data_IF_333872756942
#
_entry.id   IF_333872756942
#
_cell.length_a   1.000
_cell.length_b   1.000
_cell.length_c   1.000
_cell.angle_alpha   90.00
_cell.angle_beta   90.00
_cell.angle_gamma   90.00
#
_symmetry.space_group_name_H-M   'P 1'
#
loop_
_entity.id
_entity.type
_entity.pdbx_description
1 polymer ?
#
# COMPACT_ATOMS: atom_id res chain seq x y z
N UNK A 1 -6.49 4.40 -20.52
CA UNK A 1 -6.18 3.51 -19.91
C UNK A 1 -5.22 4.16 -18.91
N UNK A 2 -5.18 3.38 -17.77
CA UNK A 2 -4.24 3.93 -16.95
C UNK A 2 -3.64 2.73 -16.58
N UNK A 3 -2.32 2.70 -16.06
CA UNK A 3 -1.47 1.28 -16.12
C UNK A 3 -0.92 1.73 -14.77
N UNK A 4 -1.33 0.74 -13.77
CA UNK A 4 -0.56 1.26 -12.36
C UNK A 4 0.45 0.20 -12.14
N UNK A 5 1.26 0.97 -11.49
CA UNK A 5 2.65 0.43 -11.37
C UNK A 5 2.96 0.64 -9.73
N UNK A 6 3.56 -0.51 -9.08
CA UNK A 6 4.10 -0.55 -7.85
C UNK A 6 5.33 -0.95 -7.94
N UNK A 7 5.50 0.78 -7.48
CA UNK A 7 7.26 1.04 -7.52
C UNK A 7 8.08 0.24 -5.82
N UNK A 8 7.49 0.83 -4.66
CA UNK A 8 7.81 -0.19 -3.88
C UNK A 8 6.54 -0.59 -2.67
N UNK A 9 6.91 -1.88 -2.37
CA UNK A 9 5.30 -1.98 -1.10
C UNK A 9 6.18 -2.55 0.30
N UNK A 10 5.24 -2.37 1.25
CA UNK A 10 6.01 -2.49 2.51
C UNK A 10 4.72 -3.17 3.41
N UNK A 11 4.49 -4.70 3.32
CA UNK A 11 3.00 -5.59 4.20
C UNK A 11 3.31 -6.18 5.29
N UNK A 12 2.23 -6.49 6.22
CA UNK A 12 2.10 -6.89 7.32
C UNK A 12 0.85 -7.64 7.94
N UNK A 13 0.89 -9.02 8.25
CA UNK A 13 -0.22 -9.71 8.13
C UNK A 13 -0.54 -9.01 9.96
N UNK A 14 -2.09 -9.32 10.24
CA UNK A 14 -2.68 -8.66 11.13
C UNK A 14 -4.25 -9.51 11.51
N UNK A 15 -4.74 -9.76 12.86
CA UNK A 15 -5.50 -10.83 13.30
C UNK A 15 -4.99 -11.73 14.30
N UNK A 16 -6.08 -12.06 14.71
CA UNK A 16 -5.39 -13.48 15.31
C UNK A 16 -4.86 -14.58 14.60
N UNK A 17 -5.00 -15.40 13.77
CA UNK A 17 -4.38 -16.20 12.96
C UNK A 17 -3.36 -15.46 11.61
N UNK A 18 -2.22 -16.10 11.51
CA UNK A 18 -1.19 -16.05 10.36
C UNK A 18 -1.89 -16.07 9.37
N UNK A 19 -1.52 -14.74 7.71
CA UNK A 19 -2.29 -15.25 6.43
C UNK A 19 -3.64 -14.95 6.67
N UNK A 20 -4.04 -14.59 7.87
CA UNK A 20 -5.52 -14.33 7.80
C UNK A 20 -6.14 -12.70 7.06
N UNK A 21 -5.32 -11.53 7.38
CA UNK A 21 -5.66 -10.34 6.64
C UNK A 21 -4.26 -9.60 6.85
N UNK A 22 -4.04 -8.81 5.54
CA UNK A 22 -2.92 -7.59 5.77
C UNK A 22 -3.19 -6.11 5.54
N UNK A 23 -2.20 -5.52 6.15
CA UNK A 23 -2.41 -4.30 5.27
C UNK A 23 -0.67 -3.60 4.68
N UNK A 24 -1.02 -3.11 3.83
CA UNK A 24 -0.07 -2.11 2.45
C UNK A 24 0.07 -1.07 2.99
N UNK A 25 1.63 -0.94 2.78
CA UNK A 25 2.12 0.83 2.61
C UNK A 25 2.81 0.77 1.37
N UNK A 26 2.64 1.21 0.21
CA UNK A 26 3.19 1.51 -1.22
C UNK A 26 3.45 2.46 -1.98
N UNK A 27 4.10 2.84 -2.65
CA UNK A 27 4.36 3.77 -3.21
C UNK A 27 3.99 3.54 -5.26
N UNK A 28 3.28 4.32 -5.57
CA UNK A 28 2.79 3.70 -7.19
C UNK A 28 2.72 4.64 -7.82
N UNK A 29 3.01 4.22 -9.01
CA UNK A 29 2.94 4.82 -10.50
C UNK A 29 1.86 5.07 -11.19
N UNK A 30 0.87 5.84 -11.68
CA UNK A 30 -0.33 6.01 -12.58
C UNK A 30 0.59 6.40 -13.70
N UNK A 31 0.50 6.08 -14.77
CA UNK A 31 0.60 5.88 -16.15
C UNK A 31 -0.08 6.37 -17.08
N UNK A 32 -0.97 7.05 -17.46
CA UNK A 32 -1.71 7.09 -18.37
C UNK A 32 -1.24 7.61 -19.97
N UNK A 33 -2.50 7.18 -21.13
CA UNK A 33 -2.03 6.92 -22.27
C UNK A 33 -1.17 7.85 -23.11
N UNK A 34 -1.39 9.06 -22.77
CA UNK A 34 -0.52 10.48 -23.11
C UNK A 34 0.56 10.41 -22.55
N UNK A 35 1.12 9.46 -21.64
CA UNK A 35 2.58 9.88 -21.26
C UNK A 35 2.82 10.22 -19.82
N UNK A 36 1.88 11.00 -19.58
CA UNK A 36 1.91 11.72 -18.25
C UNK A 36 2.10 10.24 -17.16
N UNK A 37 2.46 11.27 -16.10
CA UNK A 37 2.76 10.27 -14.53
C UNK A 37 2.68 10.65 -13.50
N UNK A 38 2.28 10.24 -12.98
CA UNK A 38 1.68 10.60 -11.30
C UNK A 38 1.76 9.63 -10.17
N UNK A 39 2.87 9.79 -9.45
CA UNK A 39 3.65 8.87 -8.12
C UNK A 39 2.33 9.18 -6.79
N UNK A 40 1.92 8.22 -6.67
CA UNK A 40 1.09 8.30 -4.61
C UNK A 40 1.36 7.40 -4.00
N UNK A 41 1.27 7.67 -2.90
CA UNK A 41 1.24 6.48 -1.66
C UNK A 41 -0.30 5.81 -1.41
N UNK A 42 -0.57 4.81 -0.92
CA UNK A 42 -1.45 3.79 -0.89
C UNK A 42 -1.27 2.97 0.11
N UNK A 43 -2.05 3.17 1.14
CA UNK A 43 -2.35 2.31 2.44
C UNK A 43 -3.88 1.27 2.10
N UNK A 44 -3.83 0.28 1.43
CA UNK A 44 -4.52 -1.08 1.02
C UNK A 44 -4.49 -2.29 2.30
N UNK A 45 -5.77 -2.15 2.48
CA UNK A 45 -6.04 -3.63 3.33
C UNK A 45 -6.49 -5.27 2.62
N UNK A 46 -6.44 -6.03 2.87
CA UNK A 46 -6.79 -7.39 2.45
C UNK A 46 -7.05 -8.66 3.33
N UNK A 47 -7.08 -9.43 2.69
CA UNK A 47 -7.47 -10.80 3.19
C UNK A 47 -6.73 -12.11 2.50
N UNK A 48 -6.77 -12.99 3.02
CA UNK A 48 -5.89 -13.80 2.06
C UNK A 48 -7.29 -15.05 1.55
N UNK A 49 -7.82 -15.26 0.79
CA UNK A 49 -8.88 -16.48 0.09
C UNK A 49 -7.64 -17.42 -0.59
N UNK A 50 -7.84 -18.57 0.12
CA UNK A 50 -6.75 -19.96 -0.11
C UNK A 50 -5.04 -19.33 -0.64
N UNK A 51 -4.44 -19.18 -1.52
CA UNK A 51 -2.98 -18.93 -1.99
C UNK A 51 -3.63 -16.87 -2.64
N UNK A 52 -4.33 -16.64 -2.81
CA UNK A 52 -4.60 -15.40 -3.27
C UNK A 52 -4.89 -14.38 -2.35
N UNK A 53 -4.01 -13.17 -2.47
CA UNK A 53 -4.17 -11.73 -1.86
C UNK A 53 -5.79 -11.12 -2.22
N UNK A 54 -6.59 -10.77 -1.50
CA UNK A 54 -7.48 -10.13 -1.78
C UNK A 54 -7.55 -8.77 -1.76
N UNK A 55 -7.41 -7.66 -2.30
CA UNK A 55 -7.74 -6.41 -1.41
C UNK A 55 -9.00 -5.83 -1.93
N UNK A 56 -9.28 -5.17 -0.48
CA UNK A 56 -10.43 -4.58 -0.11
C UNK A 56 -10.58 -2.82 -1.25
N UNK A 57 -12.05 -3.22 -1.73
CA UNK A 57 -11.83 -1.50 -2.30
C UNK A 57 -12.24 0.08 -1.35
N UNK A 58 -12.41 -0.26 0.01
CA UNK A 58 -12.55 0.63 1.06
C UNK A 58 -11.32 1.64 1.65
N UNK A 59 -11.07 2.75 1.65
CA UNK A 59 -10.08 3.02 2.55
C UNK A 59 -10.81 2.84 4.75
N UNK A 60 -10.12 1.63 5.08
CA UNK A 60 -10.33 0.92 6.52
C UNK A 60 -9.07 1.44 6.52
N UNK A 61 -8.74 1.66 7.89
CA UNK A 61 -7.81 1.76 9.14
C UNK A 61 -7.83 -0.12 10.11
N UNK A 62 -7.47 -0.73 10.18
CA UNK A 62 -7.72 -1.73 11.35
C UNK A 62 -7.70 -1.02 12.08
N UNK A 63 -8.69 -1.17 13.27
CA UNK A 63 -7.95 -1.12 14.93
C UNK A 63 -7.11 -1.91 15.27
N UNK A 64 -6.37 -3.38 14.93
CA UNK A 64 -5.54 -4.13 15.20
C UNK A 64 -4.20 -3.08 15.26
N UNK A 65 -3.27 -3.53 16.63
CA UNK A 65 -1.92 -2.48 17.14
C UNK A 65 -0.94 -2.88 15.70
N UNK A 66 -1.10 -4.07 15.47
CA UNK A 66 0.02 -4.57 14.32
C UNK A 66 -0.01 -3.88 12.89
N UNK A 67 -1.45 -3.37 12.54
CA UNK A 67 -1.82 -2.85 11.48
C UNK A 67 -1.51 -1.12 11.53
N UNK A 68 -2.07 -0.91 13.03
CA UNK A 68 -1.49 0.80 13.06
C UNK A 68 -0.15 1.21 13.05
N UNK A 69 0.76 0.21 13.96
CA UNK A 69 1.99 0.27 14.09
C UNK A 69 2.77 0.62 12.61
N UNK A 70 2.30 -0.93 11.76
CA UNK A 70 2.51 -0.66 10.74
C UNK A 70 2.20 0.67 9.65
N UNK A 71 1.68 0.74 9.09
CA UNK A 71 1.02 2.28 8.88
C UNK A 71 1.79 3.47 9.38
N UNK A 72 2.12 3.37 10.74
CA UNK A 72 2.58 4.74 11.67
C UNK A 72 4.19 4.51 11.10
N UNK A 73 4.64 3.50 10.91
CA UNK A 73 6.22 2.95 10.77
C UNK A 73 6.37 3.86 9.70
N UNK A 74 5.86 3.05 8.51
CA UNK A 74 6.33 2.63 6.74
C UNK A 74 5.68 3.50 5.90
N UNK A 75 4.41 4.58 6.41
CA UNK A 75 3.84 6.00 5.55
C UNK A 75 4.73 6.90 5.54
N UNK A 76 5.63 7.20 7.17
CA UNK A 76 5.78 8.43 6.85
C UNK A 76 7.36 7.81 6.02
N UNK A 77 8.09 7.13 6.08
CA UNK A 77 9.56 6.99 5.21
C UNK A 77 9.29 6.55 3.82
N UNK A 78 7.44 6.30 3.60
CA UNK A 78 7.41 6.27 2.15
C UNK A 78 7.00 7.24 1.87
N UNK A 79 6.46 8.36 2.32
CA UNK A 79 6.44 9.73 1.93
C UNK A 79 7.55 10.57 2.05
N UNK A 80 8.38 10.49 2.80
CA UNK A 80 10.28 10.83 2.55
C UNK A 80 10.89 10.59 1.49
N UNK A 81 10.76 8.86 0.91
CA UNK A 81 10.83 8.58 -0.43
C UNK A 81 10.36 9.08 -1.52
N UNK A 82 9.16 9.46 -1.70
CA UNK A 82 8.16 9.80 -2.78
C UNK A 82 8.76 11.55 -2.89
N UNK A 83 8.76 12.29 -1.98
CA UNK A 83 9.14 13.53 -1.79
C UNK A 83 10.77 13.78 -2.48
N UNK A 84 11.66 12.93 -2.28
CA UNK A 84 13.31 12.93 -2.87
C UNK A 84 12.82 12.41 -4.21
N UNK A 85 12.21 11.91 -4.84
CA UNK A 85 11.68 11.19 -6.04
C UNK A 85 11.21 12.63 -6.90
N UNK A 86 10.35 13.16 -6.44
CA UNK A 86 10.21 14.47 -7.21
C UNK A 86 10.77 15.51 -7.21
N UNK A 87 12.02 15.35 -6.71
CA UNK A 87 12.51 16.66 -6.16
C UNK A 87 13.92 16.34 -7.39
N UNK A 88 14.42 14.99 -7.76
CA UNK A 88 15.21 14.84 -8.62
C UNK A 88 14.70 14.37 -10.42
#
# INVERSE_FOLDING_TARGET
MVEFETIEKQRRDYGNFPGEKFVEVSRNKAVQDDGSENSFLQIATGYYQDEEPKYKKRFTVPKDEKAVNHIVENLPEMFEKEKKARED
#
